data_IF_472038048138
#
_entry.id   IF_472038048138
#
_cell.length_a   1.000
_cell.length_b   1.000
_cell.length_c   1.000
_cell.angle_alpha   90.00
_cell.angle_beta   90.00
_cell.angle_gamma   90.00
#
_symmetry.space_group_name_H-M   'P 1'
#
loop_
_entity.id
_entity.type
_entity.pdbx_description
1 polymer ?
#
# COMPACT_ATOMS: atom_id res chain seq x y z
N UNK A 1 -13.57 25.84 3.60
CA UNK A 1 -13.25 25.15 4.89
C UNK A 1 -12.09 24.26 4.55
N UNK A 2 -11.24 24.42 5.49
CA UNK A 2 -9.92 23.35 5.82
C UNK A 2 -10.45 22.42 6.07
N UNK A 3 -10.18 21.05 6.05
CA UNK A 3 -10.63 19.47 6.83
C UNK A 3 -9.68 19.56 8.13
N UNK A 4 -10.39 19.65 9.03
CA UNK A 4 -9.97 19.54 10.55
C UNK A 4 -8.78 18.12 10.89
N UNK A 5 -9.49 17.28 9.97
CA UNK A 5 -9.06 15.95 9.84
C UNK A 5 -8.63 14.99 9.19
N UNK A 6 -7.58 14.77 8.35
CA UNK A 6 -7.35 14.56 7.66
C UNK A 6 -6.34 13.22 7.48
N UNK A 7 -7.07 11.98 7.03
CA UNK A 7 -6.81 10.73 7.29
C UNK A 7 -6.35 10.11 5.46
N UNK A 8 -4.75 10.07 5.42
CA UNK A 8 -4.55 9.91 3.71
C UNK A 8 -4.71 8.74 3.29
N UNK A 9 -5.36 7.90 2.01
CA UNK A 9 -5.44 7.34 1.38
C UNK A 9 -4.62 6.43 1.12
N UNK A 10 -3.08 6.61 1.09
CA UNK A 10 -2.24 5.95 0.94
C UNK A 10 -2.24 5.39 2.47
N UNK A 11 -2.25 5.45 3.59
CA UNK A 11 -2.13 4.38 4.62
C UNK A 11 -2.48 3.38 4.18
N UNK A 12 -1.92 2.61 4.90
CA UNK A 12 -2.04 0.60 4.59
C UNK A 12 -3.82 0.65 4.95
N UNK A 13 -3.82 1.06 5.54
CA UNK A 13 -5.45 1.33 6.27
C UNK A 13 -6.47 1.91 5.97
N UNK A 14 -8.03 1.12 5.73
CA UNK A 14 -9.05 1.90 5.59
C UNK A 14 -9.95 2.43 6.64
N UNK A 15 -9.79 3.58 6.54
CA UNK A 15 -10.70 4.61 7.66
C UNK A 15 -12.18 4.45 7.79
N UNK A 16 -12.86 4.41 7.90
CA UNK A 16 -14.85 5.06 8.12
C UNK A 16 -14.63 5.71 9.23
N UNK A 17 -15.83 7.13 9.63
CA UNK A 17 -15.98 7.54 10.61
C UNK A 17 -16.97 6.89 10.73
N UNK A 18 -17.27 6.53 12.29
CA UNK A 18 -18.51 6.32 12.76
C UNK A 18 -19.26 7.20 13.51
N UNK A 19 -20.27 7.21 13.84
CA UNK A 19 -21.41 5.72 12.81
C UNK A 19 -21.72 6.03 11.63
N UNK A 20 -21.29 7.13 10.96
CA UNK A 20 -22.41 7.17 9.63
C UNK A 20 -21.56 6.35 8.52
N UNK A 21 -19.95 6.20 8.68
CA UNK A 21 -19.52 5.45 7.25
C UNK A 21 -19.61 3.95 7.71
N UNK A 22 -19.50 3.20 6.56
CA UNK A 22 -20.37 2.33 5.99
C UNK A 22 -18.79 1.41 5.73
N UNK A 23 -18.85 -0.18 5.81
CA UNK A 23 -18.14 -1.27 5.83
C UNK A 23 -17.77 -1.34 4.14
N UNK A 24 -17.11 -1.83 3.23
CA UNK A 24 -16.71 -1.81 1.84
C UNK A 24 -18.16 -3.08 1.84
N UNK A 25 -17.86 -4.63 2.92
CA UNK A 25 -19.31 -5.40 2.46
C UNK A 25 -20.49 -4.70 2.56
N UNK A 26 -20.81 -3.58 3.22
CA UNK A 26 -22.67 -2.73 3.52
C UNK A 26 -22.53 -1.77 2.20
N UNK A 27 -21.67 -1.59 1.54
CA UNK A 27 -21.58 -1.10 0.35
C UNK A 27 -21.92 -1.83 -1.10
N UNK A 28 -22.25 -3.10 -0.88
CA UNK A 28 -22.11 -4.62 -2.03
C UNK A 28 -23.53 -3.84 -2.21
N UNK A 29 -24.37 -3.47 -3.72
CA UNK A 29 -25.39 -3.93 -4.28
C UNK A 29 -26.08 -5.32 -4.40
N UNK A 30 -27.45 -5.11 -3.62
CA UNK A 30 -28.08 -6.07 -3.65
C UNK A 30 -27.91 -7.53 -4.41
N UNK A 31 -28.35 -6.95 -5.33
CA UNK A 31 -27.86 -7.85 -6.72
C UNK A 31 -26.56 -8.57 -6.92
N UNK A 32 -25.56 -8.33 -6.58
CA UNK A 32 -23.86 -8.75 -5.79
C UNK A 32 -24.01 -9.90 -5.09
N UNK A 33 -23.12 -10.88 -5.22
CA UNK A 33 -22.89 -11.75 -4.13
C UNK A 33 -21.88 -11.15 -3.02
N UNK A 34 -22.50 -11.51 -1.57
CA UNK A 34 -21.88 -10.61 -0.77
C UNK A 34 -20.88 -10.94 -0.47
N UNK A 35 -19.54 -10.35 0.07
CA UNK A 35 -18.45 -10.49 -0.08
C UNK A 35 -17.81 -9.31 1.32
N UNK A 36 -16.37 -10.35 1.92
CA UNK A 36 -15.56 -9.63 2.85
C UNK A 36 -14.88 -9.44 2.41
N UNK A 37 -14.04 -8.58 2.66
CA UNK A 37 -12.48 -8.32 2.39
C UNK A 37 -12.04 -7.77 3.64
N UNK A 38 -10.98 -8.45 4.37
CA UNK A 38 -10.05 -8.41 5.19
C UNK A 38 -8.61 -7.76 4.63
N UNK A 39 -7.86 -7.02 5.59
CA UNK A 39 -6.31 -7.16 5.42
C UNK A 39 -5.56 -7.99 6.14
N UNK A 40 -5.01 -8.65 5.57
CA UNK A 40 -3.77 -9.41 6.30
C UNK A 40 -2.95 -9.13 6.20
N UNK A 41 -2.37 -9.70 7.48
CA UNK A 41 -0.59 -8.92 7.84
C UNK A 41 0.42 -10.31 8.27
N UNK A 42 1.13 -10.42 8.34
CA UNK A 42 2.33 -11.06 8.58
C UNK A 42 2.43 -10.64 10.10
N UNK A 43 2.92 -11.42 11.43
CA UNK A 43 3.40 -11.20 12.63
C UNK A 43 4.23 -10.49 12.78
N UNK A 44 5.44 -10.81 11.26
CA UNK A 44 6.66 -10.10 11.01
C UNK A 44 6.52 -8.24 10.54
N UNK A 45 5.08 -8.06 10.00
CA UNK A 45 4.58 -6.81 9.50
C UNK A 45 4.95 -5.75 10.51
N UNK A 46 5.20 -4.37 9.66
CA UNK A 46 5.02 -2.62 10.47
C UNK A 46 4.20 -2.21 10.17
N UNK A 47 3.27 -2.11 11.09
CA UNK A 47 1.72 -0.83 10.82
C UNK A 47 2.40 -0.08 11.28
N UNK A 48 2.39 1.09 9.79
CA UNK A 48 2.55 2.56 9.70
C UNK A 48 1.05 3.50 9.55
N UNK A 49 0.60 4.48 9.80
CA UNK A 49 -0.29 5.52 9.25
C UNK A 49 0.00 6.80 9.64
N UNK A 50 -0.77 7.46 9.60
CA UNK A 50 -0.41 8.85 9.81
C UNK A 50 -2.31 9.74 9.95
N UNK A 51 -2.28 10.51 10.18
CA UNK A 51 -3.09 11.63 10.59
C UNK A 51 -2.49 12.99 10.16
N UNK A 52 -2.93 13.74 9.57
CA UNK A 52 -2.94 15.16 9.65
C UNK A 52 -4.06 15.89 9.98
N UNK A 53 -3.52 16.89 10.67
CA UNK A 53 -4.74 17.41 11.84
C UNK A 53 -4.40 19.17 11.96
N UNK A 54 -5.41 19.75 11.66
CA UNK A 54 -5.04 20.93 11.03
C UNK A 54 -5.18 22.50 12.63
N UNK A 55 -3.89 22.49 12.57
CA UNK A 55 -3.55 23.41 13.70
C UNK A 55 -4.45 24.28 14.45
N UNK A 56 -4.25 24.21 15.60
CA UNK A 56 -5.26 24.85 16.59
C UNK A 56 -6.56 24.01 16.77
N UNK A 57 -6.89 23.20 15.64
CA UNK A 57 -8.27 22.66 15.62
C UNK A 57 -8.64 21.58 16.29
N UNK A 58 -7.45 20.81 17.26
CA UNK A 58 -7.47 20.02 18.00
C UNK A 58 -6.69 19.82 19.15
N UNK A 59 -6.90 19.11 19.82
CA UNK A 59 -6.72 18.75 21.29
C UNK A 59 -5.52 17.47 21.70
N UNK A 60 -6.09 16.25 21.14
CA UNK A 60 -5.73 15.10 21.37
C UNK A 60 -6.28 13.92 20.66
N UNK A 61 -5.24 12.95 20.29
CA UNK A 61 -5.70 11.77 19.31
C UNK A 61 -4.93 10.77 19.97
N UNK A 62 -5.76 9.53 19.70
CA UNK A 62 -5.15 8.09 20.29
C UNK A 62 -5.95 6.86 19.43
N UNK A 63 -5.35 5.85 19.38
CA UNK A 63 -5.69 4.84 18.89
C UNK A 63 -5.66 3.82 19.59
N UNK A 64 -6.80 2.39 19.63
CA UNK A 64 -6.95 1.49 20.18
C UNK A 64 -7.15 0.33 18.99
N UNK A 65 -6.96 -0.95 19.63
CA UNK A 65 -6.73 -2.20 18.86
C UNK A 65 -8.31 -2.81 19.39
N UNK A 66 -9.14 -3.36 18.33
CA UNK A 66 -10.02 -3.99 18.84
C UNK A 66 -10.30 -5.50 18.66
N UNK A 67 -10.51 -6.36 19.21
CA UNK A 67 -11.35 -7.83 18.65
C UNK A 67 -12.38 -7.92 17.52
N UNK A 68 -12.44 -9.08 16.99
CA UNK A 68 -14.00 -9.03 16.28
C UNK A 68 -15.30 -8.88 16.81
N UNK A 69 -15.09 -9.05 18.67
CA UNK A 69 -16.19 -8.57 19.47
C UNK A 69 -16.14 -7.36 18.86
N UNK A 70 -15.13 -6.38 18.91
CA UNK A 70 -15.38 -5.04 19.30
C UNK A 70 -14.84 -4.40 20.79
N UNK A 71 -14.22 -5.04 21.26
CA UNK A 71 -13.80 -5.15 22.80
C UNK A 71 -12.10 -4.72 22.47
N UNK A 72 -11.98 -3.95 23.41
CA UNK A 72 -10.49 -2.97 23.50
C UNK A 72 -9.65 -4.67 24.21
N UNK A 73 -8.85 -4.50 22.99
CA UNK A 73 -7.14 -5.09 23.39
C UNK A 73 -6.17 -4.57 23.58
N UNK A 74 -5.78 -3.55 23.41
CA UNK A 74 -4.70 -2.73 23.22
C UNK A 74 -4.57 -1.26 23.16
N UNK A 75 -4.15 -0.17 23.44
CA UNK A 75 -4.63 1.29 23.39
C UNK A 75 -3.16 1.92 23.53
N UNK A 76 -3.09 3.00 22.46
CA UNK A 76 -1.69 3.31 22.45
C UNK A 76 -1.88 5.39 22.23
N UNK A 77 -0.94 6.14 22.30
CA UNK A 77 -0.94 7.40 22.19
C UNK A 77 -0.27 7.76 21.15
N UNK A 78 0.30 7.06 20.38
CA UNK A 78 1.19 7.57 18.94
C UNK A 78 1.63 8.75 18.91
N UNK A 79 2.18 8.90 18.02
CA UNK A 79 3.07 10.96 18.45
C UNK A 79 2.86 11.82 17.35
N UNK A 80 3.05 13.08 16.94
CA UNK A 80 3.71 13.93 16.64
C UNK A 80 4.95 13.66 15.98
N UNK A 81 5.06 13.69 14.99
CA UNK A 81 6.34 13.17 13.58
C UNK A 81 6.92 14.47 13.30
N UNK A 82 5.76 15.66 12.95
CA UNK A 82 6.45 17.02 12.08
C UNK A 82 5.07 18.09 11.98
N UNK A 83 5.31 19.07 11.21
CA UNK A 83 4.13 19.63 11.10
C UNK A 83 4.12 20.42 9.14
N UNK A 84 3.51 20.59 8.55
CA UNK A 84 2.91 21.38 7.67
C UNK A 84 3.02 22.60 7.63
N UNK A 85 2.89 23.62 6.98
CA UNK A 85 1.93 24.80 7.19
C UNK A 85 0.87 25.07 7.91
N UNK A 86 -0.30 24.48 7.23
CA UNK A 86 -1.78 24.08 8.12
C UNK A 86 -1.53 23.11 9.00
N UNK A 87 -1.27 22.01 9.19
CA UNK A 87 -1.51 20.42 9.60
C UNK A 87 -0.39 19.97 10.58
N UNK A 88 -0.40 19.79 11.68
CA UNK A 88 0.56 18.86 12.51
C UNK A 88 0.19 17.39 11.99
N UNK A 89 1.52 16.84 11.86
CA UNK A 89 1.33 15.24 11.61
C UNK A 89 1.42 14.53 12.79
N UNK A 90 0.44 13.39 12.96
CA UNK A 90 0.27 12.61 13.67
C UNK A 90 0.36 11.26 13.20
N UNK A 91 1.51 10.23 13.88
CA UNK A 91 1.53 8.99 13.58
C UNK A 91 1.83 7.99 14.63
N UNK A 92 1.45 6.72 14.08
CA UNK A 92 1.49 5.24 15.15
C UNK A 92 3.32 5.04 15.48
N UNK A 93 3.86 5.00 16.27
CA UNK A 93 5.28 5.14 16.81
C UNK A 93 5.75 3.38 16.16
N UNK A 94 7.06 3.35 15.71
CA UNK A 94 7.78 2.14 15.45
C UNK A 94 7.39 1.50 16.33
N UNK A 95 7.95 2.22 18.37
CA UNK A 95 8.32 1.26 19.35
C UNK A 95 6.48 0.46 19.78
N UNK A 96 5.18 0.80 18.64
CA UNK A 96 4.30 0.90 19.26
C UNK A 96 4.21 -0.86 19.29
N UNK A 97 4.64 -1.53 18.42
CA UNK A 97 4.63 -2.61 17.74
C UNK A 97 3.42 -3.62 17.28
N UNK A 98 3.13 -2.80 17.02
CA UNK A 98 1.01 -3.20 16.79
C UNK A 98 1.32 -4.66 16.52
N UNK A 99 1.13 -4.95 15.27
CA UNK A 99 1.26 -5.70 14.49
C UNK A 99 1.83 -7.28 15.25
N UNK A 100 3.03 -7.40 15.78
CA UNK A 100 3.78 -8.17 15.93
C UNK A 100 3.73 -8.48 17.97
N UNK A 101 2.64 -7.71 18.50
CA UNK A 101 1.90 -8.10 19.75
C UNK A 101 0.70 -8.88 19.59
N UNK A 102 0.01 -9.07 18.37
CA UNK A 102 -1.09 -9.54 18.63
C UNK A 102 -0.88 -11.14 18.29
N UNK A 103 -1.87 -12.22 18.49
CA UNK A 103 -1.98 -13.68 17.80
C UNK A 103 -2.73 -13.57 16.50
N UNK A 104 -2.64 -14.68 15.98
CA UNK A 104 -3.83 -14.93 15.17
C UNK A 104 -5.25 -14.31 15.29
N UNK A 105 -5.52 -13.59 14.01
CA UNK A 105 -6.87 -13.40 14.34
C UNK A 105 -7.45 -11.81 13.69
N UNK A 106 -8.89 -11.72 13.95
CA UNK A 106 -9.00 -10.65 13.36
C UNK A 106 -9.70 -9.03 14.56
N UNK A 107 -8.83 -8.19 13.52
CA UNK A 107 -8.81 -7.19 14.99
C UNK A 107 -9.44 -5.78 13.94
N UNK A 108 -9.68 -4.74 14.38
CA UNK A 108 -10.02 -3.00 13.89
C UNK A 108 -9.25 -2.35 14.72
N UNK A 109 -8.56 -1.05 13.64
CA UNK A 109 -7.79 -0.10 14.21
C UNK A 109 -9.14 1.38 14.44
N UNK A 110 -9.71 1.77 15.74
CA UNK A 110 -9.95 2.82 15.92
C UNK A 110 -8.94 3.58 16.76
N UNK A 111 -9.18 4.83 15.94
CA UNK A 111 -9.16 5.92 16.02
C UNK A 111 -9.82 7.30 16.68
N UNK A 112 -9.07 7.47 17.79
CA UNK A 112 -9.88 9.07 19.04
C UNK A 112 -9.55 9.78 18.53
N UNK A 113 -10.35 10.69 18.32
CA UNK A 113 -9.45 12.13 18.09
C UNK A 113 -10.48 13.31 18.49
N UNK A 114 -10.20 14.35 19.24
CA UNK A 114 -10.89 15.56 19.96
C UNK A 114 -10.32 16.47 19.33
N UNK A 115 -11.40 17.48 18.64
CA UNK A 115 -11.51 18.27 18.30
C UNK A 115 -12.02 19.52 18.74
N UNK A 116 -11.49 20.76 17.81
CA UNK A 116 -12.27 22.04 18.26
C UNK A 116 -12.69 22.35 16.91
N UNK A 117 -14.53 22.69 17.21
CA UNK A 117 -15.18 23.29 16.36
C UNK A 117 -15.97 24.15 16.53
N UNK A 118 -15.92 25.25 16.05
CA UNK A 118 -17.19 26.12 16.41
C UNK A 118 -17.24 26.79 17.75
N UNK A 119 -16.19 26.60 18.67
CA UNK A 119 -15.81 26.89 19.96
C UNK A 119 -16.18 26.08 21.00
N UNK A 120 -16.75 24.80 20.41
CA UNK A 120 -16.84 24.01 21.40
C UNK A 120 -15.80 22.40 20.72
N UNK A 121 -16.13 21.46 21.85
CA UNK A 121 -14.88 20.48 21.73
C UNK A 121 -16.01 19.31 20.67
N UNK A 122 -15.54 18.10 20.01
CA UNK A 122 -16.41 17.49 19.51
C UNK A 122 -15.32 15.73 19.39
N UNK A 123 -15.70 14.91 19.66
CA UNK A 123 -15.14 13.84 19.65
C UNK A 123 -15.33 13.17 18.34
N UNK A 124 -14.26 12.40 17.46
CA UNK A 124 -14.63 12.00 15.88
C UNK A 124 -14.03 10.76 16.30
N UNK A 125 -14.68 9.53 15.64
CA UNK A 125 -14.15 8.25 16.03
C UNK A 125 -13.76 8.05 14.33
N UNK A 126 -12.92 7.11 14.13
CA UNK A 126 -12.69 6.34 13.19
C UNK A 126 -12.30 4.91 13.36
N UNK A 127 -12.98 3.72 12.40
CA UNK A 127 -12.51 2.20 12.57
C UNK A 127 -12.71 1.97 11.15
N UNK A 128 -10.89 1.49 11.43
CA UNK A 128 -10.45 0.53 10.36
C UNK A 128 -11.91 -0.47 9.39
N UNK A 129 -11.30 -0.88 7.66
CA UNK A 129 -11.60 -2.29 7.34
C UNK A 129 -11.12 -3.45 8.37
N UNK A 130 -11.85 -4.42 8.89
CA UNK A 130 -11.05 -5.71 8.93
C UNK A 130 -9.65 -5.72 8.84
N UNK A 131 -8.65 -5.94 9.89
CA UNK A 131 -7.73 -6.61 9.73
C UNK A 131 -7.23 -8.54 10.49
N UNK A 132 -6.84 -8.40 9.51
CA UNK A 132 -6.36 -10.24 10.10
C UNK A 132 -4.93 -10.50 10.03
N UNK A 133 -4.45 -10.98 11.59
CA UNK A 133 -3.15 -11.02 11.82
C UNK A 133 -2.96 -12.73 11.52
N UNK A 134 -1.74 -13.13 10.88
CA UNK A 134 -2.05 -14.68 10.28
C UNK A 134 0.10 -15.04 10.36
N UNK A 135 0.45 -16.42 11.23
CA UNK A 135 1.56 -16.61 10.77
C UNK A 135 2.39 -16.86 9.75
N UNK A 136 1.48 -17.50 8.18
CA UNK A 136 2.03 -17.60 7.10
C UNK A 136 1.11 -17.36 6.19
N UNK A 137 1.72 -16.31 5.05
CA UNK A 137 0.75 -16.01 3.71
C UNK A 137 1.44 -16.32 2.26
N UNK A 138 1.99 -17.52 1.88
CA UNK A 138 2.65 -17.95 0.84
C UNK A 138 2.84 -17.07 -0.36
N UNK A 139 1.15 -17.21 -0.61
CA UNK A 139 1.08 -15.80 -1.99
C UNK A 139 0.98 -14.50 -1.83
N UNK A 140 1.29 -14.03 -0.94
CA UNK A 140 1.21 -12.69 -0.52
C UNK A 140 2.89 -11.41 -1.42
N UNK A 141 2.16 -10.41 -1.55
CA UNK A 141 3.26 -9.21 -2.27
C UNK A 141 3.20 -8.17 -0.96
N UNK A 142 4.32 -8.21 -0.49
CA UNK A 142 4.82 -7.17 0.74
C UNK A 142 4.89 -5.88 -0.29
N UNK A 143 4.27 -4.68 -0.41
CA UNK A 143 4.71 -3.20 -0.90
C UNK A 143 5.11 -2.38 -0.14
N UNK A 144 6.69 -2.43 0.16
CA UNK A 144 6.91 -0.97 0.74
C UNK A 144 7.03 0.05 -0.53
N UNK A 145 6.48 1.06 0.58
CA UNK A 145 6.44 2.86 -0.70
C UNK A 145 7.18 3.69 0.33
N UNK A 146 7.33 4.99 -0.78
CA UNK A 146 8.05 6.18 0.04
C UNK A 146 7.65 7.07 -1.58
N UNK A 147 7.82 8.50 -1.45
CA UNK A 147 8.07 9.17 -2.41
C UNK A 147 9.60 10.13 -2.40
N UNK A 148 10.03 11.24 -3.03
CA UNK A 148 10.73 11.93 -3.16
C UNK A 148 10.20 13.29 -2.62
N UNK A 149 9.36 13.48 -2.62
CA UNK A 149 8.23 14.65 -1.77
C UNK A 149 7.46 14.26 -0.93
N UNK A 150 6.80 15.54 -0.27
CA UNK A 150 5.51 15.30 0.43
C UNK A 150 4.13 15.11 -0.39
N UNK A 151 3.31 14.10 -0.57
CA UNK A 151 2.74 14.04 -1.78
C UNK A 151 1.03 13.38 -1.14
N UNK A 152 0.15 13.27 -1.87
CA UNK A 152 -1.25 12.91 -1.64
C UNK A 152 -1.49 12.62 -0.87
N UNK A 153 -1.37 14.14 0.32
CA UNK A 153 -1.35 13.95 1.97
C UNK A 153 -0.98 12.83 2.55
N UNK A 154 0.02 12.48 1.89
CA UNK A 154 1.22 12.04 2.86
C UNK A 154 2.16 12.73 3.22
N UNK A 155 3.09 12.70 4.61
CA UNK A 155 4.29 13.49 4.61
C UNK A 155 5.17 12.22 4.70
N UNK A 156 5.59 12.10 3.99
CA UNK A 156 7.07 11.11 3.56
C UNK A 156 8.51 11.81 4.30
N UNK A 157 8.61 12.80 4.09
CA UNK A 157 9.89 14.06 4.76
C UNK A 157 9.64 14.46 6.27
N UNK A 158 8.87 14.64 7.35
CA UNK A 158 8.60 14.84 8.60
C UNK A 158 10.03 15.49 9.20
N UNK A 159 9.70 17.31 9.16
CA UNK A 159 10.62 18.28 9.38
C UNK A 159 11.70 18.50 8.28
N UNK A 160 11.02 17.89 7.29
CA UNK A 160 11.61 18.66 5.62
C UNK A 160 13.18 17.60 5.56
N UNK A 161 13.65 16.83 6.57
CA UNK A 161 14.80 16.07 6.29
C UNK A 161 15.37 14.47 5.47
N UNK A 162 15.63 14.95 4.51
CA UNK A 162 15.69 13.52 3.58
C UNK A 162 16.28 12.18 4.73
N UNK A 163 16.69 12.59 5.37
CA UNK A 163 17.25 11.50 6.77
C UNK A 163 16.33 10.22 6.94
N UNK A 164 15.15 11.76 7.35
CA UNK A 164 14.05 11.25 7.75
C UNK A 164 12.72 10.34 7.40
N UNK A 165 13.42 10.17 5.58
CA UNK A 165 12.04 9.64 5.24
C UNK A 165 11.57 7.99 5.57
N UNK A 166 10.04 8.37 5.68
CA UNK A 166 9.34 6.99 6.05
C UNK A 166 9.02 6.27 4.77
N UNK A 167 9.26 4.77 5.05
CA UNK A 167 8.46 4.06 4.13
C UNK A 167 7.22 3.42 4.48
N UNK A 168 6.21 3.26 3.63
CA UNK A 168 4.71 2.33 4.60
C UNK A 168 5.06 0.95 3.79
N UNK A 169 4.20 0.14 4.55
CA UNK A 169 4.17 -1.20 4.57
C UNK A 169 2.84 -1.62 4.05
N UNK A 170 2.41 -2.68 2.93
CA UNK A 170 1.01 -2.72 2.82
C UNK A 170 1.42 -4.25 2.23
N UNK A 171 0.94 -5.26 2.34
CA UNK A 171 0.69 -7.04 2.50
C UNK A 171 -0.46 -6.92 1.57
N UNK A 172 -0.11 -7.61 0.12
CA UNK A 172 -1.86 -7.96 -0.80
C UNK A 172 -1.56 -8.93 -0.90
N UNK A 173 -2.78 -10.20 -1.26
CA UNK A 173 -2.38 -11.42 -1.58
C UNK A 173 -2.31 -11.21 -2.98
N UNK A 174 -1.41 -12.13 -3.71
CA UNK A 174 -1.31 -11.74 -5.14
C UNK A 174 -0.38 -12.44 -5.09
N UNK A 175 0.88 -11.87 -6.45
CA UNK A 175 2.07 -12.46 -7.12
C UNK A 175 2.45 -12.05 -8.17
N UNK A 176 3.37 -13.22 -8.69
CA UNK A 176 3.28 -13.39 -10.07
C UNK A 176 3.55 -14.33 -10.64
N UNK A 177 2.32 -14.45 -11.64
CA UNK A 177 1.79 -15.63 -12.10
C UNK A 177 3.37 -15.84 -13.61
N UNK A 178 3.13 -17.21 -13.83
CA UNK A 178 4.51 -17.81 -14.92
C UNK A 178 3.63 -17.74 -15.99
N UNK A 179 2.93 -17.20 -16.48
CA UNK A 179 2.65 -16.80 -17.56
C UNK A 179 2.92 -14.52 -17.80
N UNK A 180 3.29 -14.28 -16.26
CA UNK A 180 3.41 -12.98 -15.83
C UNK A 180 4.43 -12.49 -16.78
N UNK A 181 5.58 -13.19 -16.57
CA UNK A 181 7.12 -12.97 -17.16
C UNK A 181 6.99 -12.89 -18.48
N UNK A 182 7.98 -11.44 -19.49
CA UNK A 182 7.87 -11.34 -20.74
C UNK A 182 9.09 -10.11 -20.61
N UNK A 183 10.36 -11.04 -21.11
CA UNK A 183 11.06 -10.40 -21.83
C UNK A 183 11.11 -9.56 -23.19
N UNK A 184 11.74 -8.31 -22.74
CA UNK A 184 11.40 -7.39 -23.84
C UNK A 184 12.61 -6.69 -24.43
N UNK A 185 12.61 -6.02 -25.56
CA UNK A 185 13.74 -4.77 -25.71
C UNK A 185 12.95 -3.59 -26.53
N UNK A 186 14.09 -2.43 -25.98
CA UNK A 186 13.81 -1.26 -26.73
C UNK A 186 14.58 -0.96 -27.72
N UNK A 187 14.36 -1.40 -29.10
CA UNK A 187 14.56 -1.72 -30.08
C UNK A 187 14.95 0.36 -31.24
N UNK A 188 15.94 0.68 -31.79
CA UNK A 188 16.12 1.46 -32.70
C UNK A 188 16.81 0.97 -33.78
N UNK A 189 15.95 1.25 -35.12
CA UNK A 189 16.13 0.80 -36.19
C UNK A 189 16.64 2.04 -37.20
N UNK A 190 17.34 1.76 -37.99
CA UNK A 190 17.63 2.52 -39.32
C UNK A 190 16.74 1.97 -40.54
N UNK A 191 16.13 2.68 -41.24
CA UNK A 191 15.44 2.10 -42.60
C UNK A 191 15.80 3.18 -43.54
N UNK A 192 16.35 2.43 -44.83
CA UNK A 192 16.72 3.68 -45.95
C UNK A 192 15.92 3.38 -46.83
N UNK A 193 15.88 4.20 -48.09
CA UNK A 193 15.19 4.25 -49.03
C UNK A 193 14.76 3.66 -50.08
N UNK A 194 15.14 2.62 -49.72
CA UNK A 194 14.77 1.30 -50.64
C UNK A 194 14.05 -0.19 -49.34
N UNK A 195 13.98 0.14 -48.19
CA UNK A 195 13.31 -0.24 -47.23
C UNK A 195 14.31 -1.33 -46.35
N UNK A 196 15.67 -1.14 -46.81
CA UNK A 196 16.64 -2.24 -45.82
C UNK A 196 16.42 -1.77 -44.80
N UNK A 197 16.38 -2.86 -43.31
CA UNK A 197 16.40 -2.25 -41.88
C UNK A 197 17.34 -2.54 -41.31
N UNK A 198 18.23 -1.83 -40.77
CA UNK A 198 19.41 -1.85 -39.49
C UNK A 198 19.42 -2.12 -38.35
N UNK A 199 19.11 -2.63 -37.19
CA UNK A 199 19.20 -2.49 -36.21
C UNK A 199 20.25 -1.54 -35.71
N UNK A 200 20.27 -0.63 -35.08
CA UNK A 200 21.48 0.41 -34.67
C UNK A 200 21.44 0.58 -33.01
N UNK A 201 20.66 -0.21 -32.38
CA UNK A 201 20.45 -0.25 -30.90
C UNK A 201 19.09 -1.23 -30.22
N UNK A 202 19.59 -1.82 -28.88
CA UNK A 202 18.77 -2.62 -28.46
C UNK A 202 19.12 -2.99 -27.14
N UNK A 203 18.44 -2.31 -26.16
CA UNK A 203 18.25 -2.58 -24.97
C UNK A 203 17.26 -3.73 -24.56
N UNK A 204 17.60 -4.53 -23.94
CA UNK A 204 16.61 -5.19 -23.51
C UNK A 204 15.95 -5.34 -22.26
N UNK A 205 14.93 -5.49 -21.58
CA UNK A 205 14.89 -5.28 -20.17
C UNK A 205 13.27 -6.48 -20.19
N UNK A 206 12.63 -6.61 -18.49
CA UNK A 206 11.69 -7.84 -18.15
C UNK A 206 10.89 -7.14 -17.91
N UNK A 207 9.64 -7.28 -18.69
CA UNK A 207 7.95 -6.91 -17.93
C UNK A 207 7.54 -8.11 -17.29
N UNK A 208 6.88 -7.93 -16.06
CA UNK A 208 6.13 -8.45 -15.11
C UNK A 208 5.04 -7.91 -14.55
N UNK A 209 3.98 -9.23 -14.87
CA UNK A 209 2.69 -8.99 -14.77
C UNK A 209 2.07 -9.03 -13.37
N UNK A 210 2.10 -8.41 -12.62
CA UNK A 210 1.77 -8.66 -11.26
C UNK A 210 0.15 -8.47 -10.61
N UNK A 211 -0.24 -9.79 -10.43
CA UNK A 211 -1.63 -9.75 -9.83
C UNK A 211 -2.16 -9.43 -8.19
N UNK A 212 -2.94 -8.75 -7.96
CA UNK A 212 -3.54 -8.07 -6.96
C UNK A 212 -4.65 -8.49 -6.36
N UNK A 213 -4.70 -10.16 -5.29
CA UNK A 213 -6.30 -10.24 -5.27
C UNK A 213 -6.96 -11.34 -6.23
N UNK A 214 -6.12 -12.24 -6.02
CA UNK A 214 -6.54 -13.77 -6.93
C UNK A 214 -7.52 -14.52 -6.20
N UNK A 215 -8.35 -14.87 -7.03
CA UNK A 215 -9.07 -16.11 -6.46
C UNK A 215 -10.73 -15.04 -5.81
N UNK A 216 -10.24 -14.42 -4.62
CA UNK A 216 -11.08 -13.76 -3.81
C UNK A 216 -11.21 -12.11 -4.45
N UNK A 217 -10.31 -11.54 -4.77
CA UNK A 217 -10.10 -9.83 -5.59
C UNK A 217 -10.45 -9.48 -4.45
N UNK A 218 -9.93 -8.25 -4.40
CA UNK A 218 -9.87 -7.07 -3.50
C UNK A 218 -10.74 -5.99 -3.64
N UNK A 219 -11.63 -5.46 -2.94
CA UNK A 219 -12.60 -4.51 -3.25
C UNK A 219 -11.82 -3.43 -4.10
N UNK A 220 -13.20 -2.16 -4.87
CA UNK A 220 -12.13 -1.16 -5.94
C UNK A 220 -11.53 -0.29 -4.71
N UNK A 221 -11.49 0.12 -3.97
CA UNK A 221 -10.61 1.02 -2.77
C UNK A 221 -9.31 0.36 -2.58
N UNK A 222 -8.80 -0.71 -2.33
CA UNK A 222 -8.02 -1.12 -2.69
C UNK A 222 -6.80 -1.02 -3.56
N UNK A 223 -7.81 -1.43 -4.26
CA UNK A 223 -7.34 -1.43 -6.26
C UNK A 223 -6.63 0.32 -6.30
N UNK A 224 -7.94 1.34 -6.08
CA UNK A 224 -7.40 2.24 -6.24
C UNK A 224 -5.81 3.23 -5.50
N UNK A 225 -5.92 2.37 -4.42
CA UNK A 225 -4.84 2.47 -3.04
C UNK A 225 -3.58 2.21 -3.59
N UNK A 226 -3.63 1.06 -4.09
CA UNK A 226 -2.31 0.04 -4.67
C UNK A 226 -2.03 1.13 -6.37
N UNK A 227 -3.15 1.54 -6.50
CA UNK A 227 -2.86 2.29 -7.97
C UNK A 227 -1.90 3.67 -7.40
N UNK A 228 -2.60 4.11 -6.94
CA UNK A 228 -1.98 5.52 -5.72
C UNK A 228 -0.59 5.45 -5.36
N UNK A 229 -0.46 4.29 -4.45
CA UNK A 229 0.95 3.61 -4.06
C UNK A 229 1.88 3.39 -5.27
N UNK A 230 1.53 2.65 -6.18
CA UNK A 230 2.36 2.58 -7.78
C UNK A 230 3.07 3.80 -8.70
N UNK A 231 2.10 4.93 -7.81
CA UNK A 231 2.50 6.07 -9.21
C UNK A 231 3.72 7.03 -8.13
N UNK A 232 4.13 6.45 -6.74
CA UNK A 232 5.19 6.94 -6.08
C UNK A 232 6.85 6.52 -6.69
N UNK A 233 7.33 7.37 -6.26
CA UNK A 233 8.70 7.47 -6.85
C UNK A 233 9.77 6.00 -6.37
N UNK A 234 9.11 5.82 -5.39
CA UNK A 234 9.23 4.83 -4.48
C UNK A 234 8.96 3.30 -3.84
N UNK A 235 8.66 2.59 -4.92
CA UNK A 235 7.98 1.04 -4.61
C UNK A 235 8.60 -0.19 -4.77
N UNK A 236 8.51 -0.91 -3.92
CA UNK A 236 9.36 -2.17 -3.31
C UNK A 236 8.12 -2.70 -3.27
N UNK A 237 8.20 -3.96 -4.38
CA UNK A 237 7.87 -5.45 -3.68
C UNK A 237 8.45 -6.54 -3.43
N UNK A 238 8.31 -7.21 -2.22
CA UNK A 238 8.65 -8.07 -2.23
C UNK A 238 10.46 -7.85 -2.16
N UNK A 239 10.73 -6.11 -1.65
CA UNK A 239 12.42 -6.12 -1.46
C UNK A 239 12.96 -5.61 -2.65
N UNK A 240 12.69 -5.55 -4.06
CA UNK A 240 12.71 -5.02 -5.01
C UNK A 240 12.16 -4.22 -5.79
N UNK A 241 12.57 -2.86 -6.41
CA UNK A 241 12.02 -1.59 -6.51
C UNK A 241 11.68 -1.75 -7.95
N UNK A 242 10.16 -1.36 -8.43
CA UNK A 242 9.44 -1.54 -9.34
C UNK A 242 8.82 -0.44 -9.91
N UNK A 243 8.87 -0.04 -11.38
CA UNK A 243 7.99 1.15 -11.86
C UNK A 243 7.01 0.54 -13.00
N UNK A 244 5.94 1.35 -13.28
CA UNK A 244 4.67 1.02 -14.08
C UNK A 244 5.06 1.09 -15.50
N UNK A 245 5.05 -0.17 -16.44
CA UNK A 245 5.40 -0.29 -17.82
C UNK A 245 5.27 1.27 -18.78
N UNK A 246 5.76 1.01 -19.84
CA UNK A 246 5.05 2.28 -20.40
C UNK A 246 3.78 2.20 -21.03
N UNK A 247 2.59 3.11 -20.75
CA UNK A 247 0.99 3.01 -21.17
C UNK A 247 0.56 1.83 -20.19
N UNK A 248 1.32 1.31 -19.06
CA UNK A 248 0.49 -0.01 -17.98
C UNK A 248 -0.61 0.78 -17.80
N UNK A 249 -1.73 0.16 -17.88
CA UNK A 249 -3.17 0.35 -17.20
C UNK A 249 -3.25 -0.66 -15.66
N UNK A 250 -4.30 -0.36 -14.89
CA UNK A 250 -4.50 -1.94 -13.83
C UNK A 250 -5.56 -2.14 -14.05
N UNK A 251 -5.81 -3.17 -14.87
CA UNK A 251 -6.61 -4.06 -15.20
C UNK A 251 -7.47 -5.14 -14.19
N UNK A 252 -8.73 -4.70 -14.24
CA UNK A 252 -9.73 -5.70 -13.54
C UNK A 252 -10.05 -7.33 -13.89
N UNK A 253 -9.84 -8.20 -13.58
CA UNK A 253 -10.16 -9.78 -14.01
C UNK A 253 -11.51 -9.56 -13.05
N UNK A 254 -12.32 -9.27 -13.09
CA UNK A 254 -13.56 -9.42 -12.79
C UNK A 254 -14.82 -11.09 -13.24
N UNK A 255 -15.03 -11.43 -12.00
CA UNK A 255 -16.59 -12.34 -11.92
C UNK A 255 -17.28 -11.45 -11.88
N UNK A 256 -18.93 -12.46 -13.04
CA UNK A 256 -20.05 -11.87 -13.06
C UNK A 256 -20.41 -11.93 -11.67
N UNK A 257 -21.24 -10.53 -11.47
CA UNK A 257 -22.16 -10.28 -9.99
C UNK A 257 -21.27 -10.78 -8.89
N UNK A 258 -20.02 -10.35 -8.98
CA UNK A 258 -19.01 -10.55 -7.72
C UNK A 258 -18.22 -8.97 -7.62
N UNK A 259 -18.68 -8.80 -6.12
CA UNK A 259 -18.56 -7.42 -5.98
C UNK A 259 -16.41 -7.12 -6.31
N UNK A 260 -16.03 -8.25 -5.61
CA UNK A 260 -14.56 -7.51 -6.10
C UNK A 260 -13.97 -7.96 -7.29
N UNK A 261 -12.61 -7.81 -7.79
CA UNK A 261 -12.04 -8.43 -8.55
C UNK A 261 -10.52 -8.85 -8.39
N UNK A 262 -9.86 -9.83 -8.87
CA UNK A 262 -8.58 -9.47 -9.24
C UNK A 262 -8.26 -8.32 -9.88
N UNK A 263 -7.11 -7.55 -9.68
CA UNK A 263 -5.99 -6.44 -10.63
C UNK A 263 -4.59 -7.18 -11.10
N UNK A 264 -4.87 -6.81 -12.34
CA UNK A 264 -3.01 -6.79 -13.12
C UNK A 264 -2.92 -5.51 -13.68
N UNK A 265 -1.53 -5.69 -13.73
CA UNK A 265 -0.39 -4.18 -14.26
C UNK A 265 1.25 -5.22 -14.48
N UNK A 266 1.14 -4.34 -15.63
CA UNK A 266 2.74 -4.71 -16.20
C UNK A 266 3.46 -3.57 -15.63
N UNK A 267 4.96 -4.01 -15.20
CA UNK A 267 5.47 -3.13 -14.59
C UNK A 267 7.14 -3.79 -14.88
N UNK A 268 8.16 -2.53 -14.68
CA UNK A 268 9.47 -2.76 -15.00
C UNK A 268 10.59 -2.91 -13.70
N UNK A 269 11.57 -3.60 -13.49
CA UNK A 269 12.56 -3.04 -12.74
C UNK A 269 12.83 -1.53 -12.75
N UNK A 270 12.96 -1.17 -11.30
CA UNK A 270 13.62 0.29 -11.64
C UNK A 270 14.76 0.32 -11.92
N UNK A 271 15.87 -0.50 -12.02
CA UNK A 271 17.44 -0.67 -12.65
C UNK A 271 17.05 -2.16 -13.24
N UNK A 272 17.96 -1.52 -14.55
CA UNK A 272 18.02 -2.63 -15.80
C UNK A 272 19.53 -3.05 -15.16
N UNK A 273 19.52 -4.77 -14.80
CA UNK A 273 20.77 -4.66 -14.29
C UNK A 273 21.32 -6.09 -15.28
N UNK A 274 22.80 -5.92 -15.98
CA UNK A 274 23.33 -6.86 -16.66
C UNK A 274 24.14 -7.95 -16.60
N UNK A 275 24.32 -8.10 -15.13
CA UNK A 275 25.34 -8.61 -14.09
C UNK A 275 24.69 -9.06 -12.75
N UNK A 276 24.85 -10.19 -12.93
CA UNK A 276 24.87 -11.14 -11.54
C UNK A 276 25.95 -10.58 -10.78
N UNK A 277 26.02 -9.55 -9.69
CA UNK A 277 27.09 -8.81 -9.01
C UNK A 277 26.90 -9.56 -7.71
N UNK A 278 28.36 -9.85 -6.86
CA UNK A 278 28.14 -10.01 -5.51
C UNK A 278 28.05 -9.33 -4.38
N UNK A 279 27.10 -9.65 -3.49
CA UNK A 279 25.99 -8.98 -2.76
C UNK A 279 24.39 -8.23 -3.08
N UNK A 280 24.48 -8.46 -4.51
CA UNK A 280 23.84 -7.91 -4.85
C UNK A 280 22.24 -8.97 -5.36
N UNK A 281 21.05 -9.36 -4.65
CA UNK A 281 20.42 -10.30 -4.84
C UNK A 281 19.29 -10.73 -6.04
N UNK A 282 20.22 -9.98 -6.94
CA UNK A 282 19.21 -10.12 -8.36
C UNK A 282 19.58 -10.89 -9.67
N UNK A 283 18.84 -12.57 -8.84
CA UNK A 283 18.67 -13.23 -10.01
C UNK A 283 17.50 -12.86 -10.95
N UNK A 284 18.45 -12.70 -12.13
CA UNK A 284 17.40 -13.19 -13.64
C UNK A 284 16.92 -14.46 -13.91
N UNK A 285 15.24 -14.04 -13.39
CA UNK A 285 14.61 -15.77 -14.14
C UNK A 285 14.97 -16.71 -12.74
N UNK A 286 14.33 -17.60 -12.50
CA UNK A 286 12.99 -18.33 -12.72
C UNK A 286 12.11 -18.02 -12.09
N UNK A 287 11.37 -16.92 -11.30
CA UNK A 287 10.18 -16.99 -10.81
C UNK A 287 10.40 -17.43 -9.11
N UNK A 288 10.78 -16.69 -8.96
CA UNK A 288 10.82 -15.78 -7.44
C UNK A 288 11.56 -14.86 -6.72
N UNK A 289 10.53 -13.35 -7.17
CA UNK A 289 10.89 -12.21 -6.16
C UNK A 289 11.26 -12.12 -4.99
N UNK A 290 11.24 -13.38 -4.09
CA UNK A 290 11.02 -14.37 -3.11
C UNK A 290 12.55 -14.97 -2.71
N UNK A 291 13.36 -15.19 -3.39
CA UNK A 291 14.36 -16.01 -2.53
C UNK A 291 15.07 -15.20 -1.29
N UNK A 292 14.50 -15.40 -0.25
CA UNK A 292 14.75 -15.13 1.27
C UNK A 292 15.95 -16.32 1.38
N UNK A 293 17.39 -16.08 1.14
CA UNK A 293 18.11 -16.81 1.82
C UNK A 293 17.67 -15.57 3.24
N UNK A 294 17.72 -16.68 4.14
CA UNK A 294 18.42 -16.47 5.75
C UNK A 294 19.25 -15.52 5.95
N UNK A 295 19.57 -14.05 5.91
CA UNK A 295 20.12 -13.52 5.55
C UNK A 295 21.35 -13.32 6.90
N UNK A 296 21.88 -13.81 6.85
CA UNK A 296 23.42 -14.36 7.81
C UNK A 296 23.36 -14.25 9.34
#
# INVERSE_FOLDING_TARGET
MADIVKIPYLNPLQFRKVPEGKFACELIPSFEHKAYYTQKFLSSDTLMFQVLLLKNYWNSISYRILDQNLSEVSSYTGGLIGSTEEYDIWSVRTTDNVISSLGEGIYFVELLININSEGSTQDLNFISEPIEVVDDLPDSLMIEYSHDGNEFDVVFFPGGNPANRRFFQLRVEGGLASEGFSPASKDTFYIDQVRDVVMLNSIPFNVYKFTFGPGGGIPNWMADKINRILSLAYVEINGRQYVKNEGAKFEAIREKQYPFAGWQIEMVPADNVYSITEGQGSQLGDFNPDYNPDYF
#
